data_IF_197561417535
#
_entry.id   IF_197561417535
#
_cell.length_a   1.000
_cell.length_b   1.000
_cell.length_c   1.000
_cell.angle_alpha   90.00
_cell.angle_beta   90.00
_cell.angle_gamma   90.00
#
_symmetry.space_group_name_H-M   'P 1'
#
loop_
_entity.id
_entity.type
_entity.pdbx_description
1 polymer ?
#
# COMPACT_ATOMS: atom_id res chain seq x y z
N UNK A 1 -17.82 -19.24 30.88
CA UNK A 1 -16.42 -17.94 30.94
C UNK A 1 -17.38 -16.77 29.42
N UNK A 2 -18.03 -16.07 29.76
CA UNK A 2 -18.49 -14.94 28.47
C UNK A 2 -17.46 -13.97 28.42
N UNK A 3 -16.64 -14.52 27.43
CA UNK A 3 -15.56 -13.80 27.01
C UNK A 3 -16.91 -12.42 25.97
N UNK A 4 -16.67 -11.27 26.27
CA UNK A 4 -17.00 -10.35 25.72
C UNK A 4 -16.09 -10.37 24.12
N UNK A 5 -16.31 -10.52 22.89
CA UNK A 5 -15.64 -9.81 21.82
C UNK A 5 -15.28 -8.88 21.86
N UNK A 6 -13.84 -8.66 22.03
CA UNK A 6 -13.20 -7.23 22.03
C UNK A 6 -13.47 -7.03 20.73
N UNK A 7 -14.23 -5.56 20.69
CA UNK A 7 -14.66 -4.94 19.54
C UNK A 7 -12.98 -4.74 18.89
N UNK A 8 -13.29 -4.81 17.45
CA UNK A 8 -12.53 -4.40 16.71
C UNK A 8 -11.73 -2.78 16.39
N UNK A 9 -10.73 -2.73 16.41
CA UNK A 9 -9.54 -1.03 16.09
C UNK A 9 -9.98 -1.10 15.01
N UNK A 10 -10.85 -1.96 14.02
CA UNK A 10 -10.39 -1.90 12.39
C UNK A 10 -10.82 0.05 11.91
N UNK A 11 -11.90 0.34 12.32
CA UNK A 11 -12.42 1.75 11.86
C UNK A 11 -11.30 3.46 12.06
N UNK A 12 -10.64 2.52 13.57
CA UNK A 12 -9.91 3.66 13.83
C UNK A 12 -8.43 3.69 13.49
N UNK A 13 -8.16 3.07 12.87
CA UNK A 13 -6.78 2.35 12.64
C UNK A 13 -6.88 2.81 10.86
N UNK A 14 -7.88 2.62 9.99
CA UNK A 14 -8.19 3.19 9.08
C UNK A 14 -8.65 4.30 9.06
N UNK A 15 -9.24 5.16 9.59
CA UNK A 15 -9.37 6.47 9.72
C UNK A 15 -8.41 7.33 10.13
N UNK A 16 -7.55 6.76 10.54
CA UNK A 16 -6.10 7.14 11.46
C UNK A 16 -5.38 7.18 10.26
N UNK A 17 -5.04 5.80 9.63
CA UNK A 17 -3.95 5.97 8.54
C UNK A 17 -4.78 7.01 7.50
N UNK A 18 -5.81 7.19 7.06
CA UNK A 18 -6.07 8.01 5.95
C UNK A 18 -6.03 9.44 6.06
N UNK A 19 -6.57 9.75 7.23
CA UNK A 19 -6.01 11.04 7.76
C UNK A 19 -4.86 11.44 7.81
N UNK A 20 -4.17 11.41 8.34
CA UNK A 20 -2.49 10.84 8.08
C UNK A 20 -1.96 11.20 6.97
N UNK A 21 -2.04 10.34 5.76
CA UNK A 21 -2.16 10.15 4.73
C UNK A 21 -2.12 11.39 3.53
N UNK A 22 -3.65 11.60 3.54
CA UNK A 22 -4.42 12.67 2.79
C UNK A 22 -3.63 13.85 3.40
N UNK A 23 -3.43 14.64 4.73
CA UNK A 23 -3.29 15.59 5.24
C UNK A 23 -1.60 16.06 4.69
N UNK A 24 -0.90 14.54 4.82
CA UNK A 24 0.61 14.88 4.23
C UNK A 24 0.73 15.42 2.92
N UNK A 25 -0.71 14.41 2.46
CA UNK A 25 -0.11 14.93 0.53
C UNK A 25 -0.38 15.75 0.59
N UNK A 26 -1.57 16.77 1.02
CA UNK A 26 -1.90 18.11 1.10
C UNK A 26 -0.56 18.77 1.33
N UNK A 27 -0.39 18.83 2.41
CA UNK A 27 0.74 19.80 3.06
C UNK A 27 1.94 19.84 2.18
N UNK A 28 2.57 18.60 2.10
CA UNK A 28 3.51 18.32 1.42
C UNK A 28 3.56 19.10 -0.21
N UNK A 29 2.35 18.82 -1.03
CA UNK A 29 2.23 19.15 -1.90
C UNK A 29 1.20 20.88 -2.58
N UNK A 30 0.47 21.04 -1.55
CA UNK A 30 -0.17 22.71 -1.77
C UNK A 30 0.30 23.55 -0.86
N UNK A 31 0.92 22.85 0.29
CA UNK A 31 1.02 24.40 1.96
C UNK A 31 2.67 24.51 1.19
N UNK A 32 3.21 23.34 1.30
CA UNK A 32 5.08 23.48 0.81
C UNK A 32 5.43 22.92 -0.80
N UNK A 33 4.18 22.83 -1.33
CA UNK A 33 4.48 22.80 -2.85
C UNK A 33 3.98 23.84 -3.85
N UNK A 34 4.04 24.04 -5.15
CA UNK A 34 3.47 25.17 -6.37
C UNK A 34 1.90 24.10 -7.08
N UNK A 35 1.65 22.80 -6.01
CA UNK A 35 0.52 22.14 -6.83
C UNK A 35 -0.69 23.17 -6.88
N UNK A 36 -1.70 23.39 -7.63
CA UNK A 36 -2.79 24.07 -7.59
C UNK A 36 -3.97 23.45 -6.78
N UNK A 37 -4.85 24.08 -5.98
CA UNK A 37 -5.99 23.59 -5.46
C UNK A 37 -6.93 22.73 -6.60
N UNK A 38 -7.08 23.03 -7.77
CA UNK A 38 -7.80 22.76 -8.79
C UNK A 38 -7.27 20.60 -8.72
N UNK A 39 -6.09 21.03 -8.52
CA UNK A 39 -5.78 19.28 -8.74
C UNK A 39 -5.59 18.80 -7.39
N UNK A 40 -6.25 19.39 -6.68
CA UNK A 40 -6.86 18.47 -5.32
C UNK A 40 -7.37 17.21 -5.68
N UNK A 41 -8.75 17.04 -5.89
CA UNK A 41 -9.74 16.19 -6.22
C UNK A 41 -9.29 14.51 -6.88
N UNK A 42 -8.43 14.43 -7.65
CA UNK A 42 -7.72 13.54 -8.49
C UNK A 42 -6.38 13.48 -8.28
N UNK A 43 -5.32 14.59 -8.09
CA UNK A 43 -3.89 14.33 -8.75
C UNK A 43 -3.35 14.30 -6.61
N UNK A 44 -4.04 15.01 -5.67
CA UNK A 44 -3.69 14.61 -4.73
C UNK A 44 -3.97 13.68 -3.93
N UNK A 45 -5.34 13.50 -3.82
CA UNK A 45 -6.45 12.74 -2.75
C UNK A 45 -6.05 11.06 -3.40
N UNK A 46 -5.60 11.13 -4.79
CA UNK A 46 -4.77 9.68 -5.46
C UNK A 46 -3.34 9.47 -4.42
N UNK A 47 -2.73 10.61 -4.50
CA UNK A 47 -1.62 10.30 -3.47
C UNK A 47 -1.45 9.67 -1.91
N UNK A 48 -2.94 10.72 -1.33
CA UNK A 48 -2.79 10.51 -0.39
C UNK A 48 -3.49 9.23 -0.12
N UNK A 49 -4.47 8.59 -1.03
CA UNK A 49 -5.14 7.19 -0.92
C UNK A 49 -4.23 6.13 -1.24
N UNK A 50 -3.33 6.53 -2.39
CA UNK A 50 -2.26 5.35 -2.52
C UNK A 50 -1.52 5.43 -1.04
N UNK A 51 -0.60 6.27 -0.38
CA UNK A 51 -0.32 6.17 0.20
C UNK A 51 -0.92 5.28 2.33
N UNK A 52 -2.30 5.97 2.19
CA UNK A 52 -3.18 5.29 3.04
C UNK A 52 -3.34 3.61 3.15
N UNK A 53 -3.94 3.28 1.95
CA UNK A 53 -3.84 1.85 1.13
C UNK A 53 -2.63 1.10 1.63
N UNK A 54 -1.16 1.79 1.26
CA UNK A 54 0.00 1.05 1.49
C UNK A 54 0.46 0.86 3.01
N UNK A 55 0.03 1.73 3.60
CA UNK A 55 0.49 1.67 5.18
C UNK A 55 -0.47 0.62 5.50
N UNK A 56 -1.62 0.98 5.34
CA UNK A 56 -2.75 -0.16 5.63
C UNK A 56 -2.50 -1.90 5.17
N UNK A 57 -1.83 -1.77 4.20
CA UNK A 57 -1.84 -3.18 3.82
C UNK A 57 -0.30 -3.59 4.83
N UNK A 58 0.77 -2.53 4.68
CA UNK A 58 1.76 -3.18 5.87
C UNK A 58 1.27 -3.57 6.82
N UNK A 59 0.24 -2.63 8.16
CA UNK A 59 0.11 -2.91 8.90
C UNK A 59 -0.75 -4.37 8.79
N UNK A 60 -2.06 -4.78 7.82
CA UNK A 60 -2.55 -6.35 7.90
C UNK A 60 -1.77 -7.13 7.62
N UNK A 61 -0.72 -7.46 6.88
CA UNK A 61 0.21 -8.40 6.96
C UNK A 61 1.41 -8.78 8.07
N UNK A 62 1.60 -7.19 8.48
CA UNK A 62 2.41 -7.19 9.93
C UNK A 62 1.88 -8.20 11.70
N UNK A 63 0.50 -7.51 11.35
CA UNK A 63 -0.62 -7.94 12.93
C UNK A 63 -0.09 -9.47 13.36
N UNK A 64 -0.05 -9.66 12.62
CA UNK A 64 0.21 -11.53 12.76
C UNK A 64 1.66 -12.10 13.21
N UNK A 65 2.70 -11.97 12.05
CA UNK A 65 4.05 -12.08 12.01
C UNK A 65 4.57 -11.42 13.81
N UNK A 66 4.26 -10.60 13.77
CA UNK A 66 4.74 -9.61 14.81
C UNK A 66 4.27 -10.91 16.34
N UNK A 67 3.02 -10.99 16.61
CA UNK A 67 2.74 -11.84 17.18
C UNK A 67 3.43 -13.47 17.68
N UNK A 68 3.99 -13.45 15.94
CA UNK A 68 4.97 -14.80 16.48
C UNK A 68 6.39 -14.45 16.74
N UNK A 69 6.75 -13.26 17.06
CA UNK A 69 8.41 -12.78 17.45
C UNK A 69 8.02 -12.66 18.99
N UNK A 70 7.55 -12.70 19.67
CA UNK A 70 6.88 -12.74 21.15
C UNK A 70 5.98 -11.49 21.54
N UNK A 71 6.09 -10.65 21.03
CA UNK A 71 5.41 -9.75 21.10
C UNK A 71 3.98 -9.66 21.06
N UNK A 72 3.14 -9.35 22.28
CA UNK A 72 1.70 -9.49 22.63
C UNK A 72 0.52 -8.32 21.61
N UNK A 73 0.33 -8.88 21.25
CA UNK A 73 -0.60 -8.18 19.56
C UNK A 73 -2.24 -8.54 20.63
N UNK A 74 -2.68 -6.84 21.07
CA UNK A 74 -4.19 -7.45 21.77
C UNK A 74 -5.13 -7.92 21.10
N UNK A 75 -6.16 -8.86 21.13
CA UNK A 75 -6.80 -9.26 20.39
C UNK A 75 -7.88 -8.36 19.61
N UNK A 76 -8.09 -7.24 19.94
CA UNK A 76 -8.96 -6.52 19.19
C UNK A 76 -8.00 -6.17 17.92
N UNK A 77 -6.89 -5.67 17.57
CA UNK A 77 -6.14 -5.84 16.44
C UNK A 77 -5.88 -6.98 15.11
N UNK A 78 -5.72 -8.08 16.04
CA UNK A 78 -6.00 -9.23 15.52
C UNK A 78 -7.59 -9.43 14.74
N UNK A 79 -8.48 -9.14 15.29
CA UNK A 79 -9.92 -8.78 14.51
C UNK A 79 -10.53 -7.88 13.61
N UNK A 80 -9.20 -6.92 13.75
CA UNK A 80 -8.99 -5.69 12.74
C UNK A 80 -8.82 -6.20 11.13
N UNK A 81 -7.84 -7.35 11.20
CA UNK A 81 -7.41 -7.79 9.70
C UNK A 81 -8.06 -7.54 9.13
N UNK A 82 -9.22 -8.06 9.17
CA UNK A 82 -10.88 -9.06 7.75
C UNK A 82 -11.03 -7.52 7.33
N UNK A 83 -11.27 -6.61 8.30
CA UNK A 83 -12.02 -5.01 7.67
C UNK A 83 -11.04 -4.00 7.19
N UNK A 84 -9.44 -4.29 7.84
CA UNK A 84 -8.43 -3.59 7.29
C UNK A 84 -7.96 -3.87 5.64
N UNK A 85 -8.12 -5.48 5.55
CA UNK A 85 -7.68 -6.26 3.93
C UNK A 85 -9.13 -5.63 3.09
N UNK A 86 -10.13 -5.65 3.49
CA UNK A 86 -11.50 -5.30 2.64
C UNK A 86 -10.76 -3.44 2.34
N UNK A 87 -10.96 -2.82 3.12
CA UNK A 87 -10.65 -1.58 2.76
C UNK A 87 -9.52 -1.32 1.81
N UNK A 88 -8.10 -2.12 2.50
CA UNK A 88 -7.25 -2.12 1.87
C UNK A 88 -6.55 -2.27 0.00
N UNK A 89 -7.92 -3.25 -0.12
CA UNK A 89 -8.54 -3.68 -1.93
C UNK A 89 -9.14 -2.42 -1.99
N UNK A 90 -9.95 -1.40 -1.65
CA UNK A 90 -11.55 -0.68 -1.84
C UNK A 90 -9.67 0.44 -2.11
N UNK A 91 -8.91 1.10 -1.20
CA UNK A 91 -8.79 2.26 -1.92
C UNK A 91 -7.40 2.06 -3.13
N UNK A 92 -7.01 0.55 -3.21
CA UNK A 92 -5.99 0.18 -3.79
C UNK A 92 -6.63 -0.04 -5.44
N UNK A 93 -7.79 -0.15 -5.52
CA UNK A 93 -9.38 -0.24 -6.59
C UNK A 93 -9.24 1.48 -6.93
N UNK A 94 -9.30 2.72 -6.23
CA UNK A 94 -9.74 3.63 -6.31
C UNK A 94 -8.38 4.58 -6.47
N UNK A 95 -7.21 3.77 -5.79
CA UNK A 95 -5.86 4.67 -6.32
C UNK A 95 -5.68 4.18 -7.99
N UNK A 96 -5.97 2.82 -8.22
CA UNK A 96 -5.70 2.37 -9.98
C UNK A 96 -6.21 3.24 -10.47
N UNK A 97 -7.69 3.28 -10.45
CA UNK A 97 -8.49 3.87 -11.25
C UNK A 97 -7.89 5.58 -11.76
N UNK A 98 -8.35 5.99 -10.59
CA UNK A 98 -7.49 7.32 -10.38
C UNK A 98 -5.79 7.90 -11.16
N UNK A 99 -5.38 6.68 -10.79
CA UNK A 99 -4.03 6.75 -11.86
C UNK A 99 -3.86 6.67 -13.08
N UNK A 100 -4.94 5.96 -13.21
CA UNK A 100 -5.50 5.78 -15.25
C UNK A 100 -5.74 6.94 -15.52
N UNK A 101 -6.98 7.88 -14.80
CA UNK A 101 -7.30 8.44 -15.27
C UNK A 101 -6.33 9.78 -15.71
N UNK A 102 -5.42 9.71 -14.79
CA UNK A 102 -4.17 10.50 -14.66
C UNK A 102 -2.78 10.20 -15.62
N UNK A 103 -3.23 9.46 -16.04
CA UNK A 103 -1.61 8.18 -17.22
C UNK A 103 -1.38 9.24 -18.04
N UNK A 104 -0.56 10.18 -18.06
CA UNK A 104 -0.20 11.16 -19.05
C UNK A 104 1.20 11.34 -19.41
N UNK A 105 2.46 11.91 -20.12
CA UNK A 105 3.44 12.15 -19.95
C UNK A 105 3.51 13.50 -19.37
N UNK A 106 2.32 14.33 -19.24
CA UNK A 106 2.17 15.63 -18.49
C UNK A 106 2.47 15.55 -17.19
N UNK A 107 1.54 14.59 -16.52
CA UNK A 107 1.38 14.27 -15.11
C UNK A 107 2.98 13.18 -14.59
N UNK A 108 2.67 12.67 -15.00
CA UNK A 108 3.76 11.49 -14.69
C UNK A 108 5.13 11.15 -15.38
N UNK A 109 6.01 12.50 -15.96
CA UNK A 109 7.02 12.52 -16.37
C UNK A 109 7.98 11.77 -16.41
N UNK A 110 7.94 11.11 -15.35
CA UNK A 110 9.37 10.23 -15.11
C UNK A 110 8.83 8.67 -15.48
N UNK A 111 7.65 8.70 -15.71
CA UNK A 111 7.45 7.35 -16.45
C UNK A 111 7.57 7.27 -18.38
N UNK A 112 7.55 8.29 -18.82
CA UNK A 112 7.81 8.49 -20.11
C UNK A 112 9.03 8.95 -20.50
N UNK A 113 9.92 9.06 -21.73
CA UNK A 113 10.09 8.87 -22.58
C UNK A 113 9.40 10.75 -23.38
N UNK A 114 10.48 11.45 -23.88
CA UNK A 114 10.03 12.65 -24.85
C UNK A 114 9.34 12.08 -26.10
N UNK A 115 9.52 10.99 -26.41
CA UNK A 115 8.77 10.45 -27.52
C UNK A 115 7.24 10.04 -27.26
N UNK A 116 6.78 10.08 -25.99
CA UNK A 116 5.82 9.24 -25.29
C UNK A 116 5.57 8.16 -24.87
N UNK A 117 6.48 7.50 -25.43
CA UNK A 117 6.87 5.68 -24.98
C UNK A 117 7.22 5.87 -23.41
N UNK A 118 7.38 4.35 -23.09
CA UNK A 118 7.49 4.62 -21.57
C UNK A 118 9.13 4.59 -21.40
N UNK A 119 9.48 4.78 -20.49
CA UNK A 119 11.02 4.33 -20.10
C UNK A 119 11.33 3.32 -19.19
N UNK A 120 12.04 2.61 -19.65
CA UNK A 120 12.35 0.75 -18.78
C UNK A 120 11.86 0.97 -17.14
N UNK A 121 12.28 2.21 -16.27
CA UNK A 121 11.51 1.89 -14.81
C UNK A 121 9.91 2.16 -14.85
N UNK A 122 9.76 3.21 -15.74
CA UNK A 122 8.52 3.45 -15.98
C UNK A 122 7.61 1.82 -16.19
N UNK A 123 8.06 1.80 -17.21
CA UNK A 123 7.26 -0.37 -17.44
C UNK A 123 7.52 -0.89 -16.44
N UNK A 124 8.76 -1.44 -15.64
CA UNK A 124 8.76 -1.98 -14.92
C UNK A 124 8.10 -1.76 -13.37
N UNK A 125 7.74 -0.16 -12.87
CA UNK A 125 7.07 0.03 -11.97
C UNK A 125 5.82 -0.16 -11.80
N UNK A 126 5.38 0.05 -13.67
CA UNK A 126 3.59 -0.16 -13.76
C UNK A 126 3.10 -1.80 -13.81
N UNK A 127 4.10 -2.82 -14.30
CA UNK A 127 4.29 -4.21 -14.34
C UNK A 127 4.00 -4.83 -12.92
N UNK A 128 4.78 -3.78 -11.98
CA UNK A 128 5.16 -4.29 -10.42
C UNK A 128 3.69 -4.13 -9.84
N UNK A 129 3.26 -2.90 -10.24
CA UNK A 129 1.71 -2.99 -9.82
C UNK A 129 0.56 -3.35 -10.19
N UNK A 130 0.95 -3.73 -11.61
CA UNK A 130 -0.39 -4.31 -12.20
C UNK A 130 -0.42 -6.00 -11.45
N UNK A 131 0.81 -6.44 -11.64
CA UNK A 131 0.86 -8.12 -10.54
C UNK A 131 0.67 -8.03 -9.27
N UNK A 132 0.76 -6.46 -8.51
CA UNK A 132 0.42 -6.64 -6.93
C UNK A 132 -0.89 -6.57 -6.76
N UNK A 133 -1.33 -5.78 -7.63
CA UNK A 133 -2.66 -5.35 -7.62
C UNK A 133 -3.69 -6.84 -7.73
N UNK A 134 -3.43 -7.55 -8.99
CA UNK A 134 -4.00 -9.23 -9.83
C UNK A 134 -4.11 -9.73 -7.93
N UNK A 135 -2.23 -9.54 -7.47
CA UNK A 135 -2.19 -10.67 -6.27
C UNK A 135 -3.38 -10.22 -5.32
N UNK A 136 -3.40 -8.51 -4.93
CA UNK A 136 -4.12 -8.65 -3.69
C UNK A 136 -6.22 -9.11 -4.28
N UNK A 137 -5.99 -8.88 -5.72
CA UNK A 137 -7.24 -8.75 -6.16
C UNK A 137 -7.94 -10.26 -5.52
N UNK A 138 -6.66 -11.56 -5.74
CA UNK A 138 -6.76 -12.64 -6.04
C UNK A 138 -7.05 -13.06 -4.40
N UNK A 139 -6.14 -12.65 -3.62
CA UNK A 139 -5.99 -12.81 -2.34
C UNK A 139 -7.25 -12.05 -1.17
N UNK A 140 -7.75 -11.09 -1.59
CA UNK A 140 -9.34 -10.78 -1.00
C UNK A 140 -10.30 -12.02 -1.33
N UNK A 141 -10.58 -12.14 -2.64
CA UNK A 141 -11.45 -13.28 -3.31
C UNK A 141 -11.58 -14.75 -2.43
N UNK A 142 -10.08 -15.25 -2.22
CA UNK A 142 -9.89 -16.47 -1.54
C UNK A 142 -10.73 -16.48 -0.28
N UNK A 143 -10.75 -15.14 0.75
CA UNK A 143 -11.04 -15.09 1.59
C UNK A 143 -13.04 -15.14 1.54
N UNK A 144 -13.81 -15.00 0.45
CA UNK A 144 -15.32 -15.02 0.38
C UNK A 144 -15.66 -16.34 0.30
N UNK A 145 -17.13 -16.85 1.55
CA UNK A 145 -17.39 -17.58 1.29
C UNK A 145 -17.69 -19.38 0.50
N UNK A 146 -17.63 -18.66 -1.00
CA UNK A 146 -18.14 -19.99 -2.12
C UNK A 146 -16.74 -20.06 -2.67
N UNK A 147 -15.55 -19.58 -2.16
CA UNK A 147 -14.19 -20.58 -2.17
C UNK A 147 -13.56 -21.44 -0.95
N UNK A 148 -14.23 -21.07 -0.06
CA UNK A 148 -13.49 -21.53 1.19
C UNK A 148 -13.31 -23.04 1.17
N UNK A 149 -14.20 -23.77 0.82
CA UNK A 149 -14.25 -25.24 0.26
C UNK A 149 -12.68 -26.19 -0.39
N UNK A 150 -12.05 -25.10 -1.17
CA UNK A 150 -10.76 -25.63 -1.59
C UNK A 150 -9.59 -25.18 -0.54
N UNK A 151 -9.23 -26.45 0.38
CA UNK A 151 -8.48 -26.28 1.64
C UNK A 151 -7.02 -25.88 0.82
N UNK A 152 -6.74 -26.93 -0.32
CA UNK A 152 -4.99 -26.30 -0.92
C UNK A 152 -4.95 -25.34 -1.79
N UNK A 153 -5.94 -24.49 -2.20
CA UNK A 153 -6.25 -23.60 -2.74
C UNK A 153 -5.77 -22.10 -1.47
N UNK A 154 -6.56 -21.94 -0.91
CA UNK A 154 -6.60 -21.65 0.06
C UNK A 154 -4.80 -21.98 1.09
N UNK A 155 -4.35 -22.98 1.17
CA UNK A 155 -3.05 -23.00 1.63
C UNK A 155 -2.31 -22.45 1.59
N UNK A 156 -2.27 -22.37 0.25
CA UNK A 156 -1.28 -21.74 -1.26
C UNK A 156 -1.25 -20.23 -0.98
N UNK A 157 -2.22 -19.56 -0.86
CA UNK A 157 -2.40 -18.00 -0.86
C UNK A 157 -1.87 -17.62 0.42
N UNK A 158 -2.32 -18.30 1.94
CA UNK A 158 -1.92 -18.20 3.16
C UNK A 158 -0.31 -18.27 3.05
N UNK A 159 0.27 -18.96 2.27
CA UNK A 159 1.89 -19.50 2.54
C UNK A 159 2.73 -18.39 2.71
N UNK A 160 3.85 -18.80 3.20
CA UNK A 160 4.90 -17.84 3.40
C UNK A 160 5.53 -16.67 1.84
N UNK A 161 5.70 -17.92 1.54
CA UNK A 161 6.68 -17.72 0.01
C UNK A 161 5.48 -17.04 -0.73
N UNK A 162 4.47 -17.13 -1.05
CA UNK A 162 3.38 -16.51 -1.67
C UNK A 162 3.13 -15.25 -1.19
N UNK A 163 2.63 -15.08 -0.21
CA UNK A 163 2.74 -13.36 0.55
C UNK A 163 3.84 -12.59 0.16
N UNK A 164 4.76 -13.07 0.77
CA UNK A 164 6.36 -12.39 0.80
C UNK A 164 6.65 -11.78 -0.94
N UNK A 165 6.10 -12.69 -2.14
CA UNK A 165 6.68 -12.53 -3.37
C UNK A 165 5.40 -11.63 -3.34
N UNK A 166 4.17 -11.57 -3.25
CA UNK A 166 3.02 -10.72 -3.53
C UNK A 166 3.28 -9.35 -2.99
N UNK A 167 4.00 -9.34 -1.86
CA UNK A 167 4.74 -7.81 -1.16
C UNK A 167 5.76 -7.15 -1.76
N UNK A 168 6.36 -8.17 -2.66
CA UNK A 168 7.36 -7.63 -3.26
C UNK A 168 7.14 -6.56 -4.10
N UNK A 169 6.05 -7.48 -5.23
CA UNK A 169 5.60 -6.84 -6.36
C UNK A 169 5.07 -5.23 -5.88
N UNK A 170 4.57 -4.81 -5.01
CA UNK A 170 4.23 -3.93 -4.72
C UNK A 170 5.33 -2.61 -4.06
N UNK A 171 6.26 -3.41 -3.17
CA UNK A 171 7.90 -2.88 -3.04
C UNK A 171 8.34 -2.63 -4.85
N UNK A 172 8.67 -3.16 -5.60
CA UNK A 172 9.32 -2.83 -7.07
C UNK A 172 8.51 -2.12 -7.88
N UNK A 173 7.18 -1.84 -7.57
CA UNK A 173 6.34 -0.47 -7.69
C UNK A 173 7.15 0.66 -7.22
N UNK A 174 6.93 0.74 -5.95
CA UNK A 174 7.43 1.75 -5.42
C UNK A 174 9.32 2.32 -6.00
N UNK A 175 9.62 1.43 -5.85
CA UNK A 175 11.13 1.73 -6.04
C UNK A 175 11.64 2.05 -7.21
N UNK A 176 10.71 1.22 -8.18
CA UNK A 176 11.56 1.75 -9.73
C UNK A 176 10.62 2.83 -10.39
N UNK A 177 9.81 3.56 -8.98
CA UNK A 177 9.17 4.87 -9.38
C UNK A 177 9.18 6.22 -8.70
N UNK A 178 10.04 5.42 -7.39
CA UNK A 178 11.35 6.67 -6.12
C UNK A 178 12.51 7.17 -6.35
N UNK A 179 13.29 5.86 -6.97
CA UNK A 179 14.62 5.94 -7.06
C UNK A 179 15.44 7.45 -7.00
N UNK A 180 15.28 7.72 -7.99
CA UNK A 180 15.35 9.26 -8.64
C UNK A 180 15.02 10.21 -7.43
N UNK A 181 13.90 10.40 -7.62
CA UNK A 181 13.38 11.14 -6.19
C UNK A 181 13.84 11.02 -4.63
N UNK A 182 14.01 10.15 -4.14
CA UNK A 182 14.65 9.55 -3.33
C UNK A 182 15.89 10.40 -2.93
N UNK A 183 16.51 10.40 -4.00
CA UNK A 183 18.53 10.55 -3.87
C UNK A 183 18.52 12.57 -4.02
N UNK A 184 17.05 12.78 -4.34
CA UNK A 184 17.39 14.61 -4.61
C UNK A 184 16.46 15.80 -3.17
N UNK A 185 17.22 15.78 -2.12
CA UNK A 185 16.46 15.83 -0.76
C UNK A 185 16.11 17.80 -1.91
N UNK A 186 16.99 18.45 -1.63
CA UNK A 186 17.32 19.76 -2.47
C UNK A 186 15.61 20.04 -3.72
N UNK A 187 15.28 18.71 -4.11
CA UNK A 187 13.72 19.12 -4.72
C UNK A 187 12.35 18.21 -3.97
N UNK A 188 12.59 18.04 -2.55
CA UNK A 188 11.53 17.99 -1.92
C UNK A 188 11.06 19.01 -1.18
N UNK A 189 9.91 19.29 -1.35
CA UNK A 189 8.43 20.16 -1.03
C UNK A 189 8.53 20.87 0.50
N UNK A 190 9.56 21.94 1.41
CA UNK A 190 9.32 22.18 2.40
C UNK A 190 10.65 20.86 2.77
N UNK A 191 11.29 20.66 2.18
CA UNK A 191 12.54 19.39 2.95
C UNK A 191 11.47 18.12 3.27
N UNK A 192 10.25 17.96 2.62
CA UNK A 192 9.12 16.60 2.94
C UNK A 192 10.00 15.42 2.45
N UNK A 193 10.23 13.94 2.66
CA UNK A 193 9.97 13.13 1.78
C UNK A 193 8.93 12.79 0.87
N UNK A 194 9.20 12.32 -0.17
CA UNK A 194 8.53 11.71 -0.88
C UNK A 194 7.58 11.01 -0.38
N UNK A 195 6.52 10.46 -1.01
CA UNK A 195 5.09 10.07 -0.34
C UNK A 195 5.67 8.71 -0.43
N UNK A 196 6.71 8.36 -1.85
CA UNK A 196 7.18 7.01 -2.02
C UNK A 196 7.75 6.28 -1.22
N UNK A 197 8.95 7.32 -1.16
CA UNK A 197 9.96 6.99 0.13
C UNK A 197 9.62 6.32 1.63
N UNK A 198 8.56 7.20 2.15
CA UNK A 198 7.49 7.42 3.45
C UNK A 198 7.13 5.28 3.28
N UNK A 199 6.56 5.40 1.67
CA UNK A 199 5.77 3.86 1.34
C UNK A 199 7.16 2.69 1.26
N UNK A 200 7.69 3.37 0.68
CA UNK A 200 9.21 1.90 0.79
C UNK A 200 9.53 1.86 2.06
N UNK A 201 9.76 2.57 3.03
CA UNK A 201 10.14 2.56 4.49
C UNK A 201 9.25 1.87 5.34
N UNK A 202 8.10 2.10 4.86
CA UNK A 202 7.24 1.33 6.26
C UNK A 202 6.99 -0.19 5.18
N UNK A 203 7.43 -0.49 3.82
CA UNK A 203 6.95 -1.64 3.64
C UNK A 203 8.36 -2.67 3.96
N UNK A 204 10.21 -1.88 4.06
CA UNK A 204 11.22 -2.01 4.01
C UNK A 204 10.72 -3.19 5.71
N UNK A 205 10.07 -2.31 6.55
CA UNK A 205 9.97 -2.80 8.00
C UNK A 205 8.91 -3.90 8.03
N UNK A 206 8.01 -3.61 7.30
CA UNK A 206 6.49 -4.82 7.49
C UNK A 206 7.46 -6.27 6.95
N UNK A 207 7.88 -5.83 5.32
CA UNK A 207 8.68 -7.08 4.55
C UNK A 207 9.97 -8.05 5.72
N UNK A 208 10.36 -6.97 6.62
CA UNK A 208 11.26 -7.40 7.17
C UNK A 208 11.15 -8.56 8.44
N UNK A 209 9.22 -8.11 9.23
CA UNK A 209 9.12 -8.35 10.13
C UNK A 209 8.20 -9.76 9.24
N UNK A 210 7.29 -9.85 8.22
CA UNK A 210 6.92 -10.92 7.65
C UNK A 210 8.00 -11.81 7.29
N UNK A 211 9.63 -11.89 7.31
CA UNK A 211 10.81 -12.38 6.85
C UNK A 211 10.89 -13.22 8.13
N UNK A 212 10.70 -12.54 9.52
CA UNK A 212 11.48 -13.61 10.62
C UNK A 212 10.06 -13.63 11.00
N UNK A 213 8.76 -13.26 11.47
CA UNK A 213 7.59 -13.78 11.94
C UNK A 213 6.85 -14.72 11.26
N UNK A 214 6.76 -14.91 9.85
CA UNK A 214 5.97 -15.80 9.69
C UNK A 214 6.78 -17.43 9.53
N UNK A 215 6.44 -17.86 10.24
CA UNK A 215 6.15 -19.57 10.49
C UNK A 215 6.09 -20.14 8.85
N UNK A 216 6.77 -20.99 8.53
CA UNK A 216 6.88 -21.74 7.58
C UNK A 216 5.34 -22.19 6.80
#
# INVERSE_FOLDING_TARGET
MNTRKEKSKATEIIIISCFISIAYAIIRYHILGEILWKDLPIYILNKGIALSAFILLCINFSIGPIQNLGINVPQKFMNARKGIGTIVFLLTLVHVCMSVLLFTPTVYKQFFLENGTLTLSGGISLLGGIIGFILLWVYDSVFKTSLKEERQFIAFFRSRKFILTATITGGIHLFFMGLNGWMTPEKWYGGLPPISLIGIICFSFSYFINIVGRKT
#
